data_IF_502652668161
#
_entry.id   IF_502652668161
#
_cell.length_a   1.000
_cell.length_b   1.000
_cell.length_c   1.000
_cell.angle_alpha   90.00
_cell.angle_beta   90.00
_cell.angle_gamma   90.00
#
_symmetry.space_group_name_H-M   'P 1'
#
loop_
_entity.id
_entity.type
_entity.pdbx_description
1 polymer ?
#
# COMPACT_ATOMS: atom_id res chain seq x y z
N UNK A 1 -17.86 -31.35 8.52
CA UNK A 1 -17.72 -30.22 7.23
C UNK A 1 -17.37 -30.50 6.01
N UNK A 2 -18.60 -30.56 5.53
CA UNK A 2 -18.33 -30.95 4.13
C UNK A 2 -18.18 -29.45 2.73
N UNK A 3 -17.05 -29.04 2.13
CA UNK A 3 -16.60 -28.06 1.77
C UNK A 3 -16.87 -28.40 0.04
N UNK A 4 -17.16 -27.77 -0.15
CA UNK A 4 -17.99 -27.75 -2.06
C UNK A 4 -16.92 -26.72 -2.68
N UNK A 5 -16.40 -27.05 -3.64
CA UNK A 5 -15.61 -26.30 -5.19
C UNK A 5 -16.23 -25.21 -5.01
N UNK A 6 -15.16 -24.40 -6.24
CA UNK A 6 -15.23 -23.45 -6.40
C UNK A 6 -15.74 -23.43 -8.04
N UNK A 7 -17.13 -23.64 -8.47
CA UNK A 7 -17.57 -23.44 -9.74
C UNK A 7 -17.81 -22.08 -10.27
N UNK A 8 -16.94 -21.12 -10.95
CA UNK A 8 -16.98 -19.84 -11.65
C UNK A 8 -17.39 -18.91 -10.61
N UNK A 9 -17.37 -19.12 -9.34
CA UNK A 9 -17.66 -18.19 -8.42
C UNK A 9 -16.55 -16.87 -8.25
N UNK A 10 -16.22 -16.07 -8.68
CA UNK A 10 -15.52 -14.80 -8.21
C UNK A 10 -14.54 -14.83 -7.26
N UNK A 11 -13.33 -15.27 -6.46
CA UNK A 11 -12.83 -15.09 -5.55
C UNK A 11 -12.46 -13.20 -4.94
N UNK A 12 -12.65 -12.47 -5.87
CA UNK A 12 -12.39 -11.33 -5.76
C UNK A 12 -13.69 -10.43 -4.73
N UNK A 13 -14.90 -11.38 -5.05
CA UNK A 13 -16.11 -11.03 -4.07
C UNK A 13 -15.55 -11.10 -2.86
N UNK A 14 -14.60 -11.81 -1.73
CA UNK A 14 -14.30 -12.00 -1.04
C UNK A 14 -13.25 -10.67 -0.11
N UNK A 15 -13.60 -10.54 0.99
CA UNK A 15 -12.87 -9.73 1.89
C UNK A 15 -11.63 -10.37 2.29
N UNK A 16 -10.68 -9.99 1.96
CA UNK A 16 -9.21 -10.19 1.90
C UNK A 16 -8.77 -8.92 3.13
N UNK A 17 -7.54 -9.54 3.80
CA UNK A 17 -6.55 -8.85 4.61
C UNK A 17 -5.44 -8.77 3.11
N UNK A 18 -4.88 -7.75 3.46
CA UNK A 18 -3.69 -7.52 2.51
C UNK A 18 -2.51 -7.32 3.73
N UNK A 19 -1.66 -7.98 3.32
CA UNK A 19 -0.29 -8.30 3.52
C UNK A 19 1.07 -8.03 2.61
N UNK A 20 1.52 -6.72 3.10
CA UNK A 20 2.81 -6.36 2.47
C UNK A 20 3.48 -7.65 2.23
N UNK A 21 4.14 -7.91 1.15
CA UNK A 21 4.74 -9.16 0.87
C UNK A 21 6.92 -8.46 1.70
N UNK A 22 6.81 -7.49 2.05
CA UNK A 22 7.81 -6.96 2.19
C UNK A 22 8.06 -7.72 4.00
N UNK A 23 6.78 -7.21 4.52
CA UNK A 23 6.73 -8.02 5.42
C UNK A 23 7.42 -9.51 6.24
N UNK A 24 6.80 -10.30 4.84
CA UNK A 24 7.11 -11.38 5.18
C UNK A 24 8.70 -11.97 4.34
N UNK A 25 9.00 -11.00 3.55
CA UNK A 25 10.73 -11.42 2.95
C UNK A 25 11.54 -10.84 3.50
N UNK A 26 11.34 -9.45 3.88
CA UNK A 26 12.63 -8.10 4.16
C UNK A 26 13.21 -9.24 5.80
N UNK A 27 14.66 -9.61 5.63
CA UNK A 27 15.04 -9.52 6.90
C UNK A 27 14.91 -8.56 7.93
N UNK A 28 14.57 -7.55 8.09
CA UNK A 28 14.12 -6.60 9.09
C UNK A 28 13.12 -6.96 10.01
N UNK A 29 12.12 -7.94 9.37
CA UNK A 29 10.94 -8.51 9.43
C UNK A 29 10.56 -9.72 9.69
N UNK A 30 11.91 -10.44 9.82
CA UNK A 30 11.80 -12.00 10.15
C UNK A 30 11.55 -12.84 11.11
N UNK A 31 12.34 -11.57 12.19
CA UNK A 31 11.94 -12.02 13.61
C UNK A 31 10.19 -12.01 14.35
N UNK A 32 9.75 -11.46 13.14
CA UNK A 32 7.97 -11.57 13.48
C UNK A 32 7.14 -12.83 13.23
N UNK A 33 6.16 -13.21 14.02
CA UNK A 33 5.47 -14.31 13.56
C UNK A 33 4.59 -13.53 12.34
N UNK A 34 3.90 -15.09 11.74
CA UNK A 34 3.00 -15.06 10.93
C UNK A 34 1.55 -13.61 11.51
N UNK A 35 1.55 -14.28 12.15
CA UNK A 35 0.53 -13.94 13.27
C UNK A 35 0.41 -12.19 13.67
N UNK A 36 1.74 -12.12 14.13
CA UNK A 36 2.14 -10.77 14.19
C UNK A 36 2.36 -9.70 12.80
N UNK A 37 2.41 -10.44 11.56
CA UNK A 37 2.66 -9.64 10.51
C UNK A 37 1.05 -9.41 10.04
N UNK A 38 0.30 -10.21 10.20
CA UNK A 38 -1.04 -10.37 10.03
C UNK A 38 -1.89 -9.39 10.34
N UNK A 39 -1.61 -9.17 12.36
CA UNK A 39 -2.06 -8.51 12.84
C UNK A 39 -1.57 -6.78 12.42
N UNK A 40 -0.51 -6.58 12.18
CA UNK A 40 0.00 -5.40 11.49
C UNK A 40 -0.57 -4.56 10.24
N UNK A 41 -1.19 -5.62 9.61
CA UNK A 41 -1.82 -5.76 8.26
C UNK A 41 -3.67 -5.28 8.95
N UNK A 42 -3.96 -5.84 9.79
CA UNK A 42 -4.83 -5.19 10.56
C UNK A 42 -4.82 -3.99 10.74
N UNK A 43 -4.17 -3.56 11.28
CA UNK A 43 -4.11 -2.26 11.89
C UNK A 43 -3.90 -1.24 10.99
N UNK A 44 -3.07 -1.50 9.68
CA UNK A 44 -2.82 -0.98 8.21
C UNK A 44 -4.12 -0.23 8.39
N UNK A 45 -5.79 -1.64 7.59
CA UNK A 45 -6.45 -1.56 7.09
C UNK A 45 -7.36 -0.42 7.87
N UNK A 46 -7.05 -0.64 9.54
CA UNK A 46 -7.82 -0.03 10.20
C UNK A 46 -7.62 1.91 10.37
N UNK A 47 -6.47 1.79 10.16
CA UNK A 47 -5.66 3.38 10.47
C UNK A 47 -6.35 4.06 8.88
N UNK A 48 -6.51 3.23 7.74
CA UNK A 48 -6.95 4.02 6.73
C UNK A 48 -8.33 4.41 7.34
N UNK A 49 -9.24 3.54 8.23
CA UNK A 49 -10.32 4.10 8.39
C UNK A 49 -10.75 5.23 9.46
N UNK A 50 -9.52 5.12 10.05
CA UNK A 50 -9.24 6.05 11.59
C UNK A 50 -9.33 7.43 10.84
N UNK A 51 -8.47 7.03 9.45
CA UNK A 51 -7.72 9.01 8.88
C UNK A 51 -9.60 8.99 8.18
N UNK A 52 -10.08 8.58 7.30
CA UNK A 52 -11.56 8.82 7.38
C UNK A 52 -12.64 9.45 8.35
N UNK A 53 -12.23 8.89 9.15
CA UNK A 53 -12.71 8.95 10.58
C UNK A 53 -12.21 10.23 11.37
N UNK A 54 -11.36 11.30 11.06
CA UNK A 54 -10.68 12.20 11.48
C UNK A 54 -10.10 11.90 12.80
N UNK A 55 -9.69 10.50 13.11
CA UNK A 55 -8.76 10.23 14.53
C UNK A 55 -7.42 10.15 14.12
N UNK A 56 -7.34 11.76 14.26
CA UNK A 56 -5.85 12.04 14.07
C UNK A 56 -5.84 13.22 15.35
N UNK A 57 -4.40 13.16 15.48
CA UNK A 57 -3.61 13.82 16.47
C UNK A 57 -3.24 15.44 16.13
N UNK A 58 -2.98 16.10 17.17
CA UNK A 58 -2.15 17.66 17.19
C UNK A 58 -1.62 17.36 15.95
N UNK A 59 -0.56 16.95 15.49
CA UNK A 59 0.36 16.48 15.17
C UNK A 59 0.68 16.05 13.63
N UNK A 60 -0.93 15.72 13.26
CA UNK A 60 -1.79 15.29 12.12
C UNK A 60 -1.07 13.48 11.99
N UNK A 61 -0.67 12.89 13.40
CA UNK A 61 -0.31 11.46 12.98
C UNK A 61 -2.09 10.48 13.20
N UNK A 62 -2.76 9.87 12.63
CA UNK A 62 -3.57 8.87 12.52
C UNK A 62 -3.36 7.73 13.96
N UNK A 63 -4.06 7.42 14.57
CA UNK A 63 -4.41 6.44 15.36
C UNK A 63 -5.57 5.95 15.60
N UNK A 64 -5.19 4.19 15.63
CA UNK A 64 -6.67 3.48 16.04
C UNK A 64 -6.97 3.08 17.70
N UNK A 65 -8.14 2.85 17.75
CA UNK A 65 -8.34 2.20 19.10
C UNK A 65 -8.25 0.48 18.59
N UNK A 66 -7.95 -0.27 19.15
CA UNK A 66 -7.57 -2.02 18.99
C UNK A 66 -7.23 -2.54 20.02
N UNK A 67 -8.46 -3.00 20.99
CA UNK A 67 -8.01 -3.75 21.80
C UNK A 67 -7.20 -5.02 22.19
N UNK A 68 -6.86 -5.48 23.34
CA UNK A 68 -6.03 -6.85 23.19
C UNK A 68 -7.29 -7.85 22.91
N UNK A 69 -8.57 -7.97 23.83
CA UNK A 69 -9.71 -9.02 23.49
C UNK A 69 -10.19 -8.85 22.07
N UNK A 70 -9.95 -7.28 21.55
CA UNK A 70 -10.34 -7.48 19.61
C UNK A 70 -9.65 -8.58 18.73
N UNK A 71 -8.03 -8.12 19.96
CA UNK A 71 -6.78 -8.52 18.59
C UNK A 71 -6.82 -10.43 19.07
N UNK A 72 -7.40 -10.73 20.35
CA UNK A 72 -7.88 -11.87 20.53
C UNK A 72 -9.04 -12.70 19.47
N UNK A 73 -9.69 -11.82 19.58
CA UNK A 73 -10.92 -12.56 18.79
C UNK A 73 -10.67 -12.52 17.59
N UNK A 74 -9.70 -11.31 16.88
CA UNK A 74 -9.76 -11.55 14.99
C UNK A 74 -9.07 -12.82 15.34
N UNK A 75 -7.76 -12.78 16.05
CA UNK A 75 -6.94 -13.90 15.55
C UNK A 75 -7.45 -15.57 15.87
N UNK A 76 -8.83 -15.46 16.27
CA UNK A 76 -8.54 -16.74 17.47
C UNK A 76 -7.85 -17.24 18.26
N UNK A 77 -7.16 -16.33 19.08
CA UNK A 77 -6.29 -16.56 19.79
C UNK A 77 -6.16 -16.14 21.11
N UNK A 78 -5.30 -16.91 22.34
CA UNK A 78 -5.80 -16.26 23.68
C UNK A 78 -5.42 -14.70 24.01
N UNK A 79 -5.88 -14.63 25.03
CA UNK A 79 -5.24 -12.95 25.59
C UNK A 79 -3.52 -12.94 25.83
N UNK A 80 -3.00 -13.87 26.74
CA UNK A 80 -1.50 -14.07 26.66
C UNK A 80 -0.63 -13.73 24.97
N UNK A 81 -1.56 -14.34 24.46
CA UNK A 81 -0.77 -14.36 22.76
C UNK A 81 -1.19 -13.08 22.23
N UNK A 82 -1.90 -12.70 22.32
CA UNK A 82 -2.48 -11.43 21.80
C UNK A 82 -1.62 -10.33 21.97
N UNK A 83 -1.49 -10.49 23.41
CA UNK A 83 -0.22 -9.35 24.19
C UNK A 83 0.76 -9.31 23.92
N UNK A 84 1.81 -10.57 23.43
CA UNK A 84 2.27 -11.00 23.14
C UNK A 84 2.56 -10.42 21.39
N UNK A 85 1.81 -10.93 21.05
CA UNK A 85 2.12 -10.32 19.05
C UNK A 85 2.06 -8.42 19.10
N UNK A 86 0.71 -8.08 19.82
CA UNK A 86 1.27 -6.28 20.11
C UNK A 86 2.27 -5.99 20.54
N UNK A 87 2.85 -6.68 21.49
CA UNK A 87 4.18 -6.23 22.19
C UNK A 87 5.53 -6.37 20.99
N UNK A 88 5.47 -7.52 20.02
CA UNK A 88 6.45 -8.00 19.24
C UNK A 88 6.17 -7.06 18.24
N UNK A 89 5.42 -5.82 18.03
CA UNK A 89 4.69 -5.24 17.09
C UNK A 89 5.49 -3.76 17.36
N UNK A 90 5.25 -3.89 18.93
CA UNK A 90 6.04 -2.62 19.53
C UNK A 90 7.63 -2.61 19.77
N UNK A 91 8.24 -3.68 20.07
CA UNK A 91 9.62 -4.21 20.46
C UNK A 91 10.01 -3.53 18.84
N UNK A 92 9.66 -4.18 17.81
CA UNK A 92 10.03 -3.36 16.46
C UNK A 92 10.26 -2.59 15.68
N UNK A 93 9.38 -1.72 16.28
CA UNK A 93 8.90 -0.31 16.58
C UNK A 93 8.03 -0.12 15.10
N UNK A 94 6.86 -1.11 14.86
CA UNK A 94 5.76 -0.99 13.78
C UNK A 94 4.65 -0.22 14.24
N UNK A 95 4.38 -0.13 15.71
CA UNK A 95 3.50 0.59 16.35
C UNK A 95 3.91 1.33 17.60
N UNK A 96 3.26 2.51 18.22
CA UNK A 96 3.52 2.87 19.53
C UNK A 96 2.22 2.95 20.50
N UNK A 97 2.11 2.64 21.34
CA UNK A 97 1.02 2.85 22.50
C UNK A 97 0.69 4.25 23.03
N UNK A 98 0.23 4.58 23.39
CA UNK A 98 -0.22 5.94 24.24
C UNK A 98 -1.50 5.76 25.16
N UNK A 99 -1.39 5.83 26.17
CA UNK A 99 -2.22 5.66 27.36
C UNK A 99 -2.76 6.82 27.88
N UNK A 100 -3.84 7.70 27.24
CA UNK A 100 -4.75 8.84 27.45
C UNK A 100 -5.44 8.80 28.71
N UNK A 101 -4.80 8.88 29.90
CA UNK A 101 -5.72 8.70 31.33
C UNK A 101 -6.32 7.99 31.89
N UNK A 102 -6.45 7.69 33.00
CA UNK A 102 -7.41 6.95 33.28
C UNK A 102 -9.22 7.25 32.92
N UNK A 103 -9.24 5.59 32.34
CA UNK A 103 -10.69 5.89 31.52
C UNK A 103 -11.00 5.95 30.30
N UNK A 104 -10.32 6.38 29.55
CA UNK A 104 -9.72 6.67 28.20
C UNK A 104 -9.12 5.34 27.06
N UNK A 105 -9.59 5.02 26.25
CA UNK A 105 -8.94 3.58 25.44
C UNK A 105 -7.64 4.39 25.34
N UNK A 106 -6.43 3.13 24.90
CA UNK A 106 -5.03 3.64 24.86
C UNK A 106 -5.32 4.12 23.23
N UNK A 107 -4.69 4.74 22.72
CA UNK A 107 -4.04 5.15 20.99
C UNK A 107 -3.16 4.57 20.45
N UNK A 108 -3.06 3.85 19.46
CA UNK A 108 -1.85 2.69 18.83
C UNK A 108 -2.40 3.92 17.59
N UNK A 109 -0.52 4.46 17.73
CA UNK A 109 -0.10 4.90 16.23
C UNK A 109 0.42 3.80 15.39
N UNK A 110 0.00 3.47 14.20
CA UNK A 110 0.30 2.51 13.13
C UNK A 110 1.67 3.58 12.21
N UNK A 111 2.88 2.85 12.20
CA UNK A 111 3.98 3.22 11.81
C UNK A 111 3.98 3.13 10.48
N UNK A 112 3.86 3.65 9.14
CA UNK A 112 4.60 3.33 8.18
C UNK A 112 5.90 2.51 8.12
N UNK A 113 5.86 1.23 7.48
CA UNK A 113 7.07 0.46 7.68
C UNK A 113 7.86 0.20 6.70
N UNK A 114 7.87 1.23 5.65
CA UNK A 114 8.56 1.33 4.26
C UNK A 114 9.95 2.74 4.97
N UNK A 115 9.37 3.38 6.10
CA UNK A 115 10.26 4.65 6.60
C UNK A 115 11.59 4.60 7.32
N UNK A 116 11.87 2.69 7.40
CA UNK A 116 12.96 2.59 7.75
C UNK A 116 14.14 2.14 6.63
N UNK A 117 13.37 2.15 5.13
CA UNK A 117 14.30 2.09 3.60
C UNK A 117 14.92 3.64 3.22
N UNK A 118 14.02 4.72 3.74
CA UNK A 118 14.42 5.46 3.37
C UNK A 118 15.70 6.63 4.22
N UNK A 119 15.91 5.92 5.23
CA UNK A 119 16.76 6.74 6.19
C UNK A 119 18.24 5.75 6.27
N UNK A 120 17.90 4.77 5.19
CA UNK A 120 19.50 3.93 4.62
C UNK A 120 20.45 4.54 3.88
N UNK A 121 19.82 5.11 3.00
CA UNK A 121 19.95 6.01 1.84
C UNK A 121 21.37 6.88 1.99
N UNK A 122 21.23 7.36 3.68
CA UNK A 122 23.13 7.81 4.11
C UNK A 122 24.16 7.28 4.74
N UNK A 123 23.95 5.95 4.31
CA UNK A 123 25.25 5.24 4.82
C UNK A 123 25.83 4.65 3.59
N UNK A 124 27.67 5.59 4.19
CA UNK A 124 28.59 5.16 2.72
C UNK A 124 28.74 4.07 3.03
N UNK A 125 28.57 3.61 1.60
CA UNK A 125 28.93 1.92 1.44
C UNK A 125 30.45 1.87 1.46
N UNK A 126 31.28 1.30 2.16
CA UNK A 126 32.50 0.58 2.12
C UNK A 126 32.36 -0.78 1.28
N UNK A 127 32.99 -0.23 -0.25
CA UNK A 127 32.58 -1.29 -1.06
C UNK A 127 34.41 -2.46 -0.87
N UNK A 128 33.84 -3.29 -0.08
CA UNK A 128 34.82 -4.52 0.07
C UNK A 128 34.12 -5.29 -1.12
N UNK A 129 35.32 -5.15 -2.27
CA UNK A 129 35.04 -6.07 -3.50
C UNK A 129 35.40 -7.30 -3.05
N UNK A 130 35.35 -8.42 -3.47
CA UNK A 130 35.52 -9.80 -3.32
C UNK A 130 34.95 -10.33 -5.18
N UNK A 131 36.06 -10.33 -5.76
CA UNK A 131 36.69 -10.42 -6.86
C UNK A 131 36.38 -12.57 -7.06
N UNK A 132 36.07 -12.95 -7.98
CA UNK A 132 36.22 -14.14 -8.09
C UNK A 132 35.98 -14.90 -9.61
N UNK A 133 37.02 -14.12 -10.19
CA UNK A 133 37.26 -15.38 -11.79
C UNK A 133 36.00 -16.57 -12.12
N UNK A 134 35.92 -16.13 -13.71
CA UNK A 134 35.57 -16.77 -14.69
C UNK A 134 35.66 -18.39 -14.76
N UNK A 135 35.18 -19.27 -15.02
CA UNK A 135 35.12 -20.40 -15.42
C UNK A 135 34.69 -21.08 -16.26
N UNK A 136 34.50 -21.05 -17.50
CA UNK A 136 33.93 -21.90 -18.40
C UNK A 136 33.86 -23.69 -18.31
N UNK A 137 32.75 -24.26 -18.28
CA UNK A 137 33.26 -25.70 -18.72
C UNK A 137 31.67 -25.87 -19.44
N UNK A 138 31.71 -26.42 -20.65
CA UNK A 138 30.71 -27.22 -21.65
C UNK A 138 30.74 -28.83 -21.03
N UNK A 139 29.44 -29.37 -21.43
CA UNK A 139 28.68 -30.35 -21.61
C UNK A 139 29.47 -31.92 -21.48
N UNK A 140 28.24 -32.58 -21.04
CA UNK A 140 29.01 -33.85 -20.99
C UNK A 140 27.93 -34.83 -21.14
N UNK A 141 27.43 -35.81 -22.42
CA UNK A 141 26.75 -36.51 -23.27
C UNK A 141 26.07 -37.98 -22.07
N UNK A 142 24.77 -38.75 -22.26
CA UNK A 142 24.33 -39.61 -21.74
C UNK A 142 24.99 -40.93 -21.87
N UNK A 143 24.54 -42.07 -20.72
CA UNK A 143 24.96 -43.24 -21.27
C UNK A 143 23.62 -44.18 -20.94
N UNK A 144 23.16 -44.74 -21.28
CA UNK A 144 21.67 -45.93 -21.50
C UNK A 144 22.29 -46.58 -20.85
N UNK A 145 21.72 -47.19 -19.96
CA UNK A 145 21.61 -48.66 -19.38
C UNK A 145 19.69 -49.46 -19.14
N UNK A 146 19.01 -50.07 -19.98
CA UNK A 146 17.75 -50.75 -20.37
C UNK A 146 17.15 -51.39 -19.03
N UNK A 147 16.02 -51.19 -18.88
CA UNK A 147 14.67 -52.17 -18.41
C UNK A 147 14.73 -52.44 -17.16
N UNK A 148 13.58 -52.06 -16.32
CA UNK A 148 12.52 -52.98 -15.90
C UNK A 148 11.08 -52.10 -16.06
N UNK A 149 10.27 -52.46 -17.08
CA UNK A 149 8.94 -51.88 -17.22
C UNK A 149 7.95 -52.22 -15.60
N UNK A 150 7.72 -51.31 -14.66
CA UNK A 150 6.19 -51.43 -13.45
C UNK A 150 5.38 -50.48 -14.26
N UNK A 151 4.27 -50.45 -14.81
CA UNK A 151 3.32 -49.22 -15.16
C UNK A 151 3.30 -48.85 -13.65
N UNK A 152 3.20 -47.76 -13.48
CA UNK A 152 3.34 -46.90 -12.78
C UNK A 152 2.69 -45.72 -13.40
N UNK A 153 1.30 -45.57 -12.80
CA UNK A 153 0.70 -44.47 -14.10
C UNK A 153 0.98 -42.93 -13.73
N UNK A 154 1.49 -42.59 -14.64
CA UNK A 154 2.00 -41.56 -15.10
C UNK A 154 1.63 -40.10 -14.20
N UNK A 155 1.55 -39.69 -13.17
CA UNK A 155 0.81 -38.70 -13.05
C UNK A 155 1.50 -37.56 -13.26
N UNK A 156 2.57 -37.29 -13.92
CA UNK A 156 3.90 -36.69 -13.68
C UNK A 156 3.23 -34.98 -15.13
N UNK A 157 2.06 -34.91 -15.40
CA UNK A 157 1.66 -34.17 -16.03
C UNK A 157 0.66 -33.34 -15.36
N UNK A 158 0.54 -32.98 -14.29
CA UNK A 158 0.03 -31.87 -14.27
C UNK A 158 1.09 -30.94 -13.84
N UNK A 159 0.60 -29.73 -14.38
CA UNK A 159 1.54 -28.26 -13.86
C UNK A 159 0.95 -28.10 -12.41
N UNK A 160 2.06 -28.06 -12.05
CA UNK A 160 1.48 -27.46 -10.32
C UNK A 160 1.46 -25.87 -10.50
N UNK A 161 0.69 -25.26 -10.25
CA UNK A 161 0.33 -24.09 -10.39
C UNK A 161 0.71 -23.59 -9.41
N UNK A 162 1.92 -23.33 -8.97
CA UNK A 162 3.34 -22.35 -8.09
C UNK A 162 3.21 -21.22 -9.02
N UNK A 163 2.69 -20.28 -8.54
CA UNK A 163 3.64 -19.04 -8.33
C UNK A 163 5.10 -18.80 -7.79
N UNK A 164 5.61 -19.02 -8.22
CA UNK A 164 7.07 -18.81 -7.74
C UNK A 164 7.17 -17.37 -7.42
N UNK A 165 7.18 -16.96 -6.21
CA UNK A 165 7.21 -16.17 -5.23
C UNK A 165 8.76 -15.36 -5.24
N UNK A 166 9.88 -16.07 -5.50
CA UNK A 166 10.90 -15.84 -5.60
C UNK A 166 11.27 -14.95 -7.16
N UNK A 167 10.65 -14.82 -8.02
CA UNK A 167 10.59 -13.90 -8.70
C UNK A 167 10.01 -12.98 -9.00
N UNK A 168 8.98 -12.50 -7.78
CA UNK A 168 8.62 -10.67 -7.22
C UNK A 168 9.94 -10.22 -7.89
N UNK A 169 10.61 -9.15 -8.81
CA UNK A 169 10.44 -8.54 -9.53
C UNK A 169 10.06 -7.50 -8.27
N UNK A 170 11.61 -7.01 -7.55
CA UNK A 170 11.43 -5.33 -6.48
C UNK A 170 10.60 -4.53 -7.69
N UNK A 171 10.39 -4.46 -8.36
CA UNK A 171 9.31 -3.31 -8.98
C UNK A 171 7.95 -3.38 -8.92
N UNK A 172 7.57 -4.58 -8.13
CA UNK A 172 6.04 -4.34 -7.80
C UNK A 172 5.94 -3.90 -6.40
N UNK A 173 7.03 -3.80 -5.63
CA UNK A 173 7.05 -3.29 -4.64
C UNK A 173 7.75 -1.70 -5.27
N UNK A 174 6.27 -0.44 -5.44
CA UNK A 174 6.85 0.40 -6.11
C UNK A 174 7.01 1.65 -4.74
N UNK A 175 8.59 1.69 -4.90
CA UNK A 175 8.80 2.94 -4.26
C UNK A 175 8.81 4.11 -4.36
N UNK A 176 7.97 4.52 -5.67
CA UNK A 176 7.48 5.86 -5.54
C UNK A 176 6.23 6.32 -5.48
N UNK A 177 6.24 5.77 -4.14
CA UNK A 177 5.39 6.60 -3.14
C UNK A 177 5.24 8.19 -3.57
N UNK A 178 4.98 8.05 -5.04
CA UNK A 178 4.77 9.56 -5.39
C UNK A 178 3.11 9.70 -4.35
N UNK A 179 3.00 10.85 -3.40
CA UNK A 179 2.07 10.56 -2.68
C UNK A 179 0.85 11.46 -3.95
N UNK A 180 -0.03 10.26 -4.72
CA UNK A 180 -0.65 10.01 -5.62
C UNK A 180 -2.19 11.17 -5.03
N UNK A 181 -2.05 12.58 -5.31
CA UNK A 181 -3.61 13.13 -5.02
C UNK A 181 -4.85 13.12 -5.42
N UNK A 182 -5.76 13.78 -5.19
CA UNK A 182 -7.11 13.23 -5.64
C UNK A 182 -7.88 12.20 -5.21
N UNK A 183 -9.33 12.41 -5.60
CA UNK A 183 -10.30 11.05 -4.92
C UNK A 183 -9.74 9.47 -5.84
N UNK A 184 -8.95 9.78 -7.19
CA UNK A 184 -8.92 9.15 -7.95
C UNK A 184 -7.38 8.35 -7.61
N UNK A 185 -6.61 8.85 -6.99
CA UNK A 185 -5.55 8.86 -6.55
C UNK A 185 -4.61 8.74 -8.22
N UNK A 186 -4.65 9.89 -8.68
CA UNK A 186 -4.17 9.27 -10.41
C UNK A 186 -3.54 10.83 -11.04
N UNK A 187 -3.13 11.88 -9.73
CA UNK A 187 -2.56 13.22 -9.64
C UNK A 187 -1.26 12.88 -9.10
N UNK A 188 -0.24 12.92 -9.67
CA UNK A 188 1.47 13.26 -8.99
C UNK A 188 1.70 14.51 -9.26
N UNK A 189 2.14 15.30 -7.43
CA UNK A 189 2.72 15.94 -7.17
C UNK A 189 4.02 16.13 -6.28
N UNK A 190 4.86 16.44 -6.53
CA UNK A 190 6.10 16.76 -5.22
C UNK A 190 6.22 17.88 -4.49
N UNK A 191 6.56 17.43 -3.16
CA UNK A 191 6.27 17.92 -1.80
C UNK A 191 6.82 19.95 -2.59
N UNK A 192 7.44 19.87 -3.27
CA UNK A 192 8.30 21.06 -4.02
C UNK A 192 7.29 22.02 -4.87
N UNK A 193 6.49 21.10 -5.75
CA UNK A 193 5.79 21.35 -6.28
C UNK A 193 4.03 22.35 -6.09
N UNK A 194 3.68 21.29 -4.90
CA UNK A 194 2.56 21.83 -3.85
C UNK A 194 3.10 22.59 -3.35
N UNK A 195 4.20 22.77 -2.32
CA UNK A 195 4.21 23.94 -1.82
C UNK A 195 3.92 25.63 -2.25
N UNK A 196 4.59 25.20 -3.87
CA UNK A 196 4.51 26.43 -4.61
C UNK A 196 3.00 27.04 -4.97
N UNK A 197 2.58 25.71 -5.34
CA UNK A 197 0.80 25.89 -5.54
C UNK A 197 0.11 25.96 -4.45
N UNK A 198 0.38 26.04 -3.22
CA UNK A 198 -0.30 26.09 -1.94
C UNK A 198 -0.55 27.40 -1.79
N UNK A 199 1.09 28.37 -1.75
CA UNK A 199 0.89 29.40 -2.12
C UNK A 199 0.48 30.48 -3.10
N UNK A 200 -0.21 29.59 -3.98
CA UNK A 200 -0.52 30.67 -5.39
C UNK A 200 -1.68 30.63 -5.45
N UNK A 201 -2.23 29.38 -4.96
CA UNK A 201 -3.89 29.09 -5.41
C UNK A 201 -4.54 28.71 -3.85
N UNK A 202 -5.42 29.27 -3.63
CA UNK A 202 -6.25 29.75 -1.80
C UNK A 202 -6.94 28.02 -1.77
N UNK A 203 -7.21 27.70 -2.65
CA UNK A 203 -8.34 26.12 -3.11
C UNK A 203 -7.16 25.55 -4.04
N UNK A 204 -6.33 25.18 -3.62
CA UNK A 204 -5.58 24.04 -4.37
C UNK A 204 -6.19 22.89 -4.46
N UNK A 205 -6.95 22.19 -3.73
CA UNK A 205 -7.85 20.81 -3.22
C UNK A 205 -8.66 20.38 -4.48
N UNK A 206 -9.23 22.04 -4.40
CA UNK A 206 -10.40 21.73 -5.61
C UNK A 206 -9.70 21.51 -6.95
N UNK A 207 -8.46 22.05 -7.26
CA UNK A 207 -7.96 22.13 -8.39
C UNK A 207 -7.13 20.54 -8.43
N UNK A 208 -6.94 19.98 -8.14
CA UNK A 208 -6.47 19.01 -7.94
C UNK A 208 -6.99 17.71 -7.76
N UNK A 209 -8.84 18.01 -7.50
CA UNK A 209 -9.89 16.77 -7.24
C UNK A 209 -10.32 17.32 -9.05
N UNK A 210 -10.77 18.14 -9.44
CA UNK A 210 -10.98 18.55 -10.62
C UNK A 210 -9.94 17.85 -11.63
N UNK A 211 -8.43 18.06 -11.41
CA UNK A 211 -7.74 17.41 -12.47
C UNK A 211 -8.22 15.55 -13.00
N UNK A 212 -7.89 14.96 -11.36
CA UNK A 212 -7.85 13.48 -10.98
C UNK A 212 -9.76 13.38 -11.76
N UNK A 213 -10.67 13.76 -11.54
CA UNK A 213 -11.55 13.45 -12.01
C UNK A 213 -11.78 13.68 -13.41
N UNK A 214 -11.00 14.73 -13.96
CA UNK A 214 -11.00 14.80 -15.61
C UNK A 214 -10.08 13.82 -16.20
N UNK A 215 -9.09 13.62 -15.60
CA UNK A 215 -8.22 12.00 -16.44
C UNK A 215 -8.66 11.10 -16.18
N UNK A 216 -9.96 10.61 -14.91
CA UNK A 216 -10.47 9.47 -15.00
C UNK A 216 -11.51 9.56 -15.62
N UNK A 217 -12.15 10.38 -16.52
CA UNK A 217 -13.29 10.66 -16.73
C UNK A 217 -12.90 10.32 -18.33
N UNK A 218 -11.65 11.33 -18.90
CA UNK A 218 -11.11 10.92 -20.23
C UNK A 218 -10.68 10.57 -21.05
N UNK A 219 -9.42 9.76 -19.45
CA UNK A 219 -8.65 9.19 -20.06
C UNK A 219 -7.44 9.81 -20.43
N UNK A 220 -7.48 11.01 -20.64
CA UNK A 220 -6.38 11.89 -21.03
C UNK A 220 -5.03 11.74 -19.53
N UNK A 221 -4.43 12.09 -19.72
CA UNK A 221 -2.50 11.64 -19.32
C UNK A 221 -2.13 13.07 -19.34
N UNK A 222 -1.55 13.99 -18.41
CA UNK A 222 -0.79 14.86 -18.43
C UNK A 222 0.70 14.70 -18.20
N UNK A 223 1.32 15.32 -18.66
CA UNK A 223 2.98 15.05 -18.38
C UNK A 223 3.44 15.59 -17.16
N UNK A 224 2.52 17.13 -16.96
CA UNK A 224 2.78 17.94 -15.36
C UNK A 224 1.85 18.04 -15.25
N UNK A 225 1.28 17.56 -14.01
CA UNK A 225 -0.11 17.76 -13.12
C UNK A 225 0.25 19.56 -12.72
N UNK A 226 1.29 20.06 -11.96
CA UNK A 226 1.65 20.64 -11.23
C UNK A 226 1.38 22.23 -12.43
N UNK A 227 2.02 21.97 -13.15
CA UNK A 227 1.80 22.95 -14.42
C UNK A 227 0.22 22.98 -14.83
N UNK A 228 -0.01 21.68 -15.06
CA UNK A 228 -1.82 21.81 -15.17
C UNK A 228 -2.70 22.57 -14.16
N UNK A 229 -2.85 22.12 -13.31
CA UNK A 229 -3.46 22.84 -12.18
C UNK A 229 -2.85 24.49 -12.21
N UNK A 230 -1.90 25.12 -12.51
CA UNK A 230 -1.56 26.16 -12.28
C UNK A 230 -2.03 27.18 -13.95
N UNK A 231 -2.18 26.29 -15.09
CA UNK A 231 -3.05 26.67 -16.47
C UNK A 231 -4.56 26.66 -15.99
N UNK A 232 -4.89 25.62 -15.34
CA UNK A 232 -6.48 25.82 -15.41
C UNK A 232 -6.40 27.41 -14.39
N UNK A 233 -5.85 27.56 -13.08
CA UNK A 233 -5.96 28.33 -12.12
C UNK A 233 -5.88 30.10 -13.08
N UNK A 234 -4.95 30.08 -13.41
CA UNK A 234 -4.62 31.06 -14.31
C UNK A 234 -5.88 31.56 -15.79
N UNK A 235 -6.05 30.57 -15.76
CA UNK A 235 -7.16 30.51 -17.23
C UNK A 235 -8.85 31.03 -16.22
N UNK A 236 -8.90 30.11 -15.11
CA UNK A 236 -10.11 30.87 -14.50
C UNK A 236 -10.12 32.07 -13.72
N UNK A 237 -8.58 32.61 -13.37
CA UNK A 237 -8.51 34.00 -13.13
C UNK A 237 -8.98 34.73 -13.82
N UNK A 238 -8.08 34.61 -15.09
CA UNK A 238 -8.45 35.85 -16.24
C UNK A 238 -9.51 35.82 -16.60
N UNK A 239 -10.35 34.79 -16.75
CA UNK A 239 -12.27 34.26 -17.00
C UNK A 239 -12.97 35.23 -16.15
N UNK A 240 -12.48 35.44 -14.94
CA UNK A 240 -13.09 35.95 -13.61
C UNK A 240 -13.84 34.48 -12.78
N UNK A 241 -13.65 33.49 -13.19
CA UNK A 241 -14.44 32.23 -12.63
C UNK A 241 -14.01 31.90 -10.81
N UNK A 242 -13.43 32.62 -11.01
CA UNK A 242 -12.86 32.45 -9.07
C UNK A 242 -14.08 32.39 -8.16
N UNK A 243 -14.68 31.04 -7.97
CA UNK A 243 -15.96 30.63 -7.39
C UNK A 243 -15.76 30.77 -5.73
N UNK A 244 -16.59 31.47 -5.39
CA UNK A 244 -16.60 31.57 -3.66
C UNK A 244 -17.36 30.51 -2.81
N UNK A 245 -16.49 29.80 -2.09
CA UNK A 245 -16.36 29.15 -0.76
C UNK A 245 -17.96 28.36 -0.72
N UNK A 246 -18.02 27.17 -1.75
CA UNK A 246 -18.83 26.13 -1.59
C UNK A 246 -17.79 24.71 -1.25
N UNK A 247 -17.44 24.42 -0.02
CA UNK A 247 -16.69 23.06 -0.14
C UNK A 247 -17.35 21.64 -0.83
N UNK A 248 -16.60 21.36 -0.94
CA UNK A 248 -16.70 19.73 -1.95
C UNK A 248 -17.55 19.21 -0.96
N UNK A 249 -18.25 18.51 -1.01
CA UNK A 249 -19.18 17.68 -0.29
C UNK A 249 -18.29 15.86 -0.78
N UNK A 250 -18.15 15.55 -1.57
CA UNK A 250 -17.79 14.12 -1.90
C UNK A 250 -18.78 13.58 -3.15
N UNK A 251 -19.77 14.20 -3.41
CA UNK A 251 -20.67 13.37 -4.47
C UNK A 251 -20.56 13.75 -5.53
N UNK A 252 -20.21 12.50 -6.48
CA UNK A 252 -19.79 12.79 -7.96
C UNK A 252 -21.12 13.48 -9.10
N UNK A 253 -22.70 13.25 -8.67
CA UNK A 253 -23.33 14.49 -9.00
C UNK A 253 -23.37 15.66 -8.80
N UNK A 254 -22.49 16.50 -7.79
CA UNK A 254 -21.98 17.69 -7.67
C UNK A 254 -21.43 18.47 -9.07
N UNK A 255 -21.06 17.30 -10.12
CA UNK A 255 -19.92 17.63 -11.46
C UNK A 255 -21.03 17.24 -12.81
N UNK A 256 -22.26 16.58 -12.83
CA UNK A 256 -22.78 16.16 -13.61
C UNK A 256 -23.87 17.05 -14.16
N UNK A 257 -23.77 18.26 -13.27
CA UNK A 257 -24.79 19.24 -13.27
C UNK A 257 -24.75 20.00 -13.73
N UNK A 258 -22.97 20.68 -13.66
CA UNK A 258 -22.95 22.17 -14.05
C UNK A 258 -21.90 22.58 -15.18
N UNK A 259 -21.30 21.46 -15.42
CA UNK A 259 -20.72 21.17 -17.08
C UNK A 259 -21.01 20.43 -17.53
N UNK A 260 -21.67 20.63 -18.85
CA UNK A 260 -21.86 19.98 -20.09
C UNK A 260 -20.98 19.38 -20.79
N UNK A 261 -20.35 18.31 -20.57
CA UNK A 261 -18.82 17.56 -21.55
C UNK A 261 -18.82 17.64 -22.40
N UNK A 262 -20.26 17.86 -22.94
CA UNK A 262 -20.15 17.67 -24.73
C UNK A 262 -20.27 19.19 -25.36
N UNK A 263 -18.96 19.37 -26.01
CA UNK A 263 -18.69 19.84 -27.13
C UNK A 263 -17.12 19.88 -27.51
#
# INVERSE_FOLDING_TARGET
MDFDYFYGRDSESFRFIRLPIVLIEDEKFKGLSIDAKVLYSMYLSRSTLSYKNNWIDENGRVYIYFTVEETAQQLGCGIKKAVKLIKDLEVIGLIKKKRTGQGNPTKIYVKDFMSIFRNENFRPVKRENQDLSKGQVKNGDFDNSRMAKKESLDLSKRQPNYIENNKIDKSYIDFNLEDKKGIFQNVILSDEEESILEEKIPNLNDYIERLSAYMQSTGKEYKDHASTIMSWYLKDKREGKLRSEKAYTGDPSDYESEWNLNN
#
